data_IF_048820029826
#
_entry.id   IF_048820029826
#
_cell.length_a   1.000
_cell.length_b   1.000
_cell.length_c   1.000
_cell.angle_alpha   90.00
_cell.angle_beta   90.00
_cell.angle_gamma   90.00
#
_symmetry.space_group_name_H-M   'P 1'
#
loop_
_entity.id
_entity.type
_entity.pdbx_description
1 polymer ?
#
# COMPACT_ATOMS: atom_id res chain seq x y z
N UNK A 1 29.20 29.93 44.73
CA UNK A 1 29.34 31.25 43.24
C UNK A 1 28.16 30.71 42.72
N UNK A 2 27.10 32.42 43.09
CA UNK A 2 25.86 32.10 42.61
C UNK A 2 25.45 33.14 40.69
N UNK A 3 25.42 32.59 40.13
CA UNK A 3 25.32 33.39 38.47
C UNK A 3 24.06 33.83 38.79
N UNK A 4 23.75 35.11 38.46
CA UNK A 4 22.45 35.61 38.59
C UNK A 4 22.48 35.67 36.61
N UNK A 5 20.76 35.36 35.84
CA UNK A 5 20.75 35.54 35.10
C UNK A 5 19.83 36.65 34.41
N UNK A 6 20.24 37.93 34.29
CA UNK A 6 19.62 39.18 34.00
C UNK A 6 18.51 38.29 32.69
N UNK A 7 17.47 39.08 33.09
CA UNK A 7 15.86 39.24 32.09
C UNK A 7 16.13 40.79 31.39
N UNK A 8 16.15 40.56 29.75
CA UNK A 8 16.09 40.97 28.89
C UNK A 8 14.88 41.03 28.23
N UNK A 9 13.69 42.33 29.01
CA UNK A 9 12.39 42.86 28.05
C UNK A 9 12.69 42.86 26.69
N UNK A 10 11.93 42.64 26.11
CA UNK A 10 12.14 43.29 24.56
C UNK A 10 10.56 43.39 24.38
N UNK A 11 9.64 44.68 23.95
CA UNK A 11 8.55 45.03 24.01
C UNK A 11 8.39 44.76 22.51
N UNK A 12 7.19 44.25 22.12
CA UNK A 12 6.44 43.69 20.53
C UNK A 12 6.56 45.00 19.73
N UNK A 13 7.12 45.28 18.53
CA UNK A 13 6.36 46.46 17.58
C UNK A 13 5.24 45.84 16.85
N UNK A 14 4.62 46.46 17.12
CA UNK A 14 3.49 46.97 16.07
C UNK A 14 3.74 46.50 14.43
N UNK A 15 3.41 45.63 14.22
CA UNK A 15 3.50 45.26 12.57
C UNK A 15 2.53 45.50 12.06
N UNK A 16 2.60 46.96 10.92
CA UNK A 16 1.52 47.38 10.11
C UNK A 16 0.98 46.65 8.92
N UNK A 17 0.01 46.20 9.14
CA UNK A 17 -0.73 45.42 8.05
C UNK A 17 -0.26 45.62 6.45
N UNK A 18 -0.07 44.45 6.03
CA UNK A 18 0.50 44.65 4.28
C UNK A 18 -1.37 44.82 3.59
N UNK A 19 -1.42 45.60 2.45
CA UNK A 19 -2.00 46.24 1.73
C UNK A 19 -2.60 44.82 0.96
N UNK A 20 -3.98 44.48 0.50
CA UNK A 20 -4.39 43.36 -0.13
C UNK A 20 -3.89 43.38 -1.38
N UNK A 21 -3.23 42.05 -1.79
CA UNK A 21 -3.01 41.92 -3.33
C UNK A 21 -4.32 42.00 -4.24
N UNK A 22 -3.59 43.12 -5.19
CA UNK A 22 -4.62 43.41 -6.62
C UNK A 22 -4.59 41.82 -7.61
N UNK A 23 -5.58 41.56 -7.87
CA UNK A 23 -6.06 39.75 -8.47
C UNK A 23 -5.31 40.53 -9.77
N UNK A 24 -4.44 39.50 -10.69
CA UNK A 24 -4.03 39.91 -11.61
C UNK A 24 -5.00 39.25 -12.97
N UNK A 25 -5.19 40.89 -13.74
CA UNK A 25 -6.19 40.23 -14.91
C UNK A 25 -5.64 38.74 -16.06
N UNK A 26 -6.51 38.45 -16.27
CA UNK A 26 -5.97 37.41 -17.47
C UNK A 26 -5.16 38.27 -18.53
N UNK A 27 -4.20 37.77 -19.24
CA UNK A 27 -3.63 38.30 -20.01
C UNK A 27 -4.40 37.61 -21.83
N UNK A 28 -4.78 38.41 -22.45
CA UNK A 28 -5.51 37.59 -23.40
C UNK A 28 -4.07 36.83 -24.49
N UNK A 29 -4.66 36.12 -25.17
CA UNK A 29 -3.79 35.34 -25.29
C UNK A 29 -3.64 35.88 -26.92
N UNK A 30 -2.97 36.69 -27.73
CA UNK A 30 -2.82 37.19 -28.56
C UNK A 30 -1.47 36.51 -29.34
N UNK A 31 -2.10 36.33 -30.43
CA UNK A 31 -0.95 35.65 -31.24
C UNK A 31 0.33 36.25 -31.68
N UNK A 32 1.06 37.61 -30.95
CA UNK A 32 1.99 37.87 -30.70
C UNK A 32 2.51 37.98 -29.84
N UNK A 33 1.97 37.51 -28.77
CA UNK A 33 2.30 36.94 -27.30
C UNK A 33 3.31 35.37 -27.18
N UNK A 34 1.77 35.00 -28.68
CA UNK A 34 3.11 33.40 -28.94
C UNK A 34 4.05 33.14 -29.83
N UNK A 35 4.33 34.29 -30.19
CA UNK A 35 5.63 34.67 -31.47
C UNK A 35 6.81 34.99 -30.65
N UNK A 36 6.84 35.31 -29.33
CA UNK A 36 7.71 35.68 -28.12
C UNK A 36 8.55 34.99 -27.05
N UNK A 37 7.64 33.60 -27.13
CA UNK A 37 8.27 32.33 -26.46
C UNK A 37 9.19 31.75 -27.07
N UNK A 38 10.35 31.93 -26.92
CA UNK A 38 11.50 31.25 -26.81
C UNK A 38 11.36 30.14 -26.24
N UNK A 39 10.87 28.89 -27.23
CA UNK A 39 11.23 27.79 -26.91
C UNK A 39 12.60 26.91 -27.01
N UNK A 40 13.01 26.75 -25.59
CA UNK A 40 14.61 26.15 -25.16
C UNK A 40 14.16 24.60 -26.23
N UNK A 41 14.93 24.80 -27.32
CA UNK A 41 15.03 23.44 -27.56
C UNK A 41 15.98 22.42 -26.64
N UNK A 42 15.08 22.24 -26.20
CA UNK A 42 15.18 20.79 -25.68
C UNK A 42 15.51 19.51 -26.48
N UNK A 43 15.97 18.38 -26.31
CA UNK A 43 16.63 17.14 -26.94
C UNK A 43 15.29 16.41 -27.38
N UNK A 44 13.51 17.15 -26.82
CA UNK A 44 12.55 15.97 -26.98
C UNK A 44 12.22 15.80 -28.62
N UNK A 45 12.68 16.84 -28.96
CA UNK A 45 12.39 16.15 -30.72
C UNK A 45 12.95 14.66 -31.51
N UNK A 46 13.97 14.79 -30.88
CA UNK A 46 14.70 13.61 -31.33
C UNK A 46 13.76 11.82 -30.89
N UNK A 47 13.54 12.17 -29.87
CA UNK A 47 12.51 11.06 -29.31
C UNK A 47 11.20 10.83 -29.87
N UNK A 48 10.67 11.86 -30.51
CA UNK A 48 9.85 11.78 -31.72
C UNK A 48 10.35 11.45 -32.90
N UNK A 49 11.22 11.82 -33.58
CA UNK A 49 11.29 11.22 -34.71
C UNK A 49 11.93 9.19 -34.40
N UNK A 50 12.58 9.16 -33.47
CA UNK A 50 12.82 7.77 -33.07
C UNK A 50 11.70 6.68 -33.15
N UNK A 51 10.50 7.62 -32.50
CA UNK A 51 9.18 6.83 -32.19
C UNK A 51 8.56 6.54 -32.99
N UNK A 52 8.76 7.70 -34.31
CA UNK A 52 7.79 7.28 -35.70
C UNK A 52 9.02 6.51 -36.25
N UNK A 53 10.16 6.47 -36.60
CA UNK A 53 10.98 5.69 -36.90
C UNK A 53 11.05 4.10 -36.26
N UNK A 54 10.45 3.85 -35.03
CA UNK A 54 10.76 2.60 -34.59
C UNK A 54 9.08 1.85 -35.04
N UNK A 55 8.18 2.96 -35.30
CA UNK A 55 6.51 2.56 -35.44
C UNK A 55 6.46 2.04 -36.94
N UNK A 56 7.52 2.64 -37.89
CA UNK A 56 7.35 1.78 -39.30
C UNK A 56 8.19 0.66 -39.83
N UNK A 57 8.77 0.31 -38.71
CA UNK A 57 9.98 -1.04 -38.93
C UNK A 57 8.83 -2.09 -38.09
N UNK A 58 7.64 -2.19 -37.43
CA UNK A 58 7.32 -3.01 -36.81
C UNK A 58 6.26 -3.04 -37.87
N UNK A 59 6.27 -4.24 -38.90
CA UNK A 59 5.66 -4.37 -39.86
C UNK A 59 4.63 -5.09 -39.11
N UNK A 60 3.31 -4.86 -38.97
CA UNK A 60 2.30 -5.62 -38.42
C UNK A 60 1.47 -5.82 -39.80
N UNK A 61 2.13 -6.72 -40.58
CA UNK A 61 1.38 -7.69 -41.73
C UNK A 61 0.12 -8.36 -41.32
N UNK A 62 -0.64 -7.18 -41.24
CA UNK A 62 -2.33 -7.78 -41.45
C UNK A 62 -2.08 -8.98 -42.54
N UNK A 63 -1.91 -9.84 -42.77
CA UNK A 63 -2.35 -10.94 -43.63
C UNK A 63 -3.96 -10.67 -44.37
N UNK A 64 -3.89 -10.35 -45.43
CA UNK A 64 -4.79 -10.06 -46.45
C UNK A 64 -5.98 -11.59 -46.38
N UNK A 65 -5.28 -12.61 -45.85
CA UNK A 65 -5.93 -13.54 -46.46
C UNK A 65 -6.36 -14.63 -45.57
N UNK A 66 -5.82 -14.07 -44.31
CA UNK A 66 -6.66 -15.04 -43.10
C UNK A 66 -8.45 -15.02 -43.08
N UNK A 67 -9.20 -16.28 -42.95
CA UNK A 67 -10.28 -16.61 -43.40
C UNK A 67 -11.05 -16.29 -42.17
N UNK A 68 -11.74 -15.19 -41.64
CA UNK A 68 -12.50 -14.77 -40.85
C UNK A 68 -13.78 -16.11 -40.66
N UNK A 69 -13.83 -16.44 -39.48
CA UNK A 69 -14.97 -17.19 -39.54
C UNK A 69 -16.38 -16.55 -39.57
N UNK A 70 -16.97 -16.93 -40.59
CA UNK A 70 -18.04 -16.24 -41.61
C UNK A 70 -19.09 -16.53 -40.17
N UNK A 71 -19.81 -15.07 -39.72
CA UNK A 71 -20.57 -14.56 -38.63
C UNK A 71 -21.79 -14.68 -39.65
N UNK A 72 -22.60 -15.89 -39.54
CA UNK A 72 -24.04 -15.88 -39.92
C UNK A 72 -25.15 -14.78 -39.81
N UNK A 73 -25.56 -14.04 -40.67
CA UNK A 73 -26.52 -13.30 -41.11
C UNK A 73 -27.34 -13.03 -39.72
N UNK A 74 -26.75 -11.45 -39.37
CA UNK A 74 -27.60 -10.66 -38.54
C UNK A 74 -29.19 -10.43 -39.06
N UNK A 75 -30.07 -11.03 -38.68
CA UNK A 75 -31.51 -10.31 -39.27
C UNK A 75 -31.52 -9.07 -38.23
N UNK A 76 -31.99 -8.04 -39.19
CA UNK A 76 -32.36 -6.59 -39.58
C UNK A 76 -33.34 -6.55 -38.21
N UNK A 77 -33.68 -6.33 -36.86
CA UNK A 77 -34.50 -5.94 -36.24
C UNK A 77 -34.13 -4.09 -36.01
N UNK A 78 -35.31 -4.07 -36.58
CA UNK A 78 -35.85 -2.12 -36.29
C UNK A 78 -36.05 -1.86 -34.70
N UNK A 79 -34.87 -1.33 -34.38
CA UNK A 79 -34.53 -0.66 -32.99
C UNK A 79 -36.13 -0.03 -33.12
N UNK A 80 -36.90 0.13 -32.41
CA UNK A 80 -38.00 1.09 -32.04
C UNK A 80 -36.94 1.42 -31.10
N UNK A 81 -36.78 3.47 -31.62
CA UNK A 81 -36.09 4.19 -30.06
C UNK A 81 -36.59 4.67 -29.05
N UNK A 82 -36.26 3.70 -28.04
CA UNK A 82 -37.46 3.70 -26.69
C UNK A 82 -36.37 4.82 -26.35
N UNK A 83 -36.91 6.37 -26.38
CA UNK A 83 -36.30 7.11 -25.58
C UNK A 83 -35.96 6.87 -24.02
N UNK A 84 -34.16 6.30 -23.68
CA UNK A 84 -33.82 5.79 -22.16
C UNK A 84 -33.71 7.05 -21.58
N UNK A 85 -34.66 7.25 -20.65
CA UNK A 85 -34.91 8.31 -19.66
C UNK A 85 -33.11 7.95 -18.73
N UNK A 86 -32.33 8.92 -18.50
CA UNK A 86 -30.80 9.24 -18.00
C UNK A 86 -30.89 8.02 -16.91
N UNK A 87 -30.01 7.22 -16.96
CA UNK A 87 -29.86 6.14 -15.95
C UNK A 87 -29.76 7.22 -14.79
N UNK A 88 -29.84 6.70 -13.28
CA UNK A 88 -29.74 7.38 -12.31
C UNK A 88 -27.96 7.55 -12.61
N UNK A 89 -27.15 8.74 -12.32
CA UNK A 89 -25.92 8.69 -12.36
C UNK A 89 -25.61 7.95 -10.87
N UNK A 90 -25.00 7.07 -10.97
CA UNK A 90 -24.08 6.72 -9.88
C UNK A 90 -23.29 7.57 -9.11
N UNK A 91 -23.38 8.31 -7.67
CA UNK A 91 -22.80 9.29 -7.10
C UNK A 91 -21.61 8.34 -6.77
N UNK A 92 -20.52 8.96 -7.27
CA UNK A 92 -18.93 8.78 -7.38
C UNK A 92 -18.53 8.25 -5.78
N UNK A 93 -18.03 6.95 -5.82
CA UNK A 93 -17.46 6.73 -4.14
C UNK A 93 -16.64 7.71 -3.56
N UNK A 94 -17.29 8.29 -2.07
CA UNK A 94 -16.61 9.55 -1.31
C UNK A 94 -14.93 9.43 -1.17
N UNK A 95 -14.37 8.00 -1.34
CA UNK A 95 -13.09 7.89 -1.39
C UNK A 95 -12.44 8.11 -2.53
N UNK A 96 -13.55 8.62 -3.65
CA UNK A 96 -12.28 9.01 -4.76
C UNK A 96 -12.78 10.34 -5.46
N UNK A 97 -13.08 11.30 -4.30
CA UNK A 97 -12.96 12.62 -4.40
C UNK A 97 -11.27 13.64 -4.09
N UNK A 98 -11.62 14.35 -4.40
CA UNK A 98 -10.11 15.34 -4.23
C UNK A 98 -10.58 15.98 -2.55
N UNK A 99 -11.92 16.05 -1.93
CA UNK A 99 -12.04 16.09 -0.29
C UNK A 99 -11.55 15.15 0.73
N UNK A 100 -11.39 13.61 -0.02
CA UNK A 100 -11.48 12.70 0.71
C UNK A 100 -9.89 12.96 0.84
N UNK A 101 -9.69 13.19 -0.06
CA UNK A 101 -7.17 12.91 -0.12
C UNK A 101 -7.30 14.13 0.92
N UNK A 102 -7.75 15.37 0.21
CA UNK A 102 -7.86 16.66 1.02
C UNK A 102 -7.89 16.68 2.77
N UNK A 103 -9.25 16.40 3.17
CA UNK A 103 -9.75 16.64 4.23
C UNK A 103 -9.61 15.63 5.07
N UNK A 104 -9.93 14.15 4.37
CA UNK A 104 -10.12 12.91 5.52
C UNK A 104 -9.01 12.11 5.48
N UNK A 105 -8.21 12.29 4.69
CA UNK A 105 -6.50 11.59 4.86
C UNK A 105 -5.73 12.47 5.38
N UNK A 106 -6.24 13.70 5.23
CA UNK A 106 -5.07 14.55 6.01
C UNK A 106 -5.31 14.69 7.43
N UNK A 107 -6.47 14.70 7.92
CA UNK A 107 -6.89 14.74 9.72
C UNK A 107 -6.29 13.60 9.95
N UNK A 108 -6.21 11.97 9.37
CA UNK A 108 -5.48 11.08 9.78
C UNK A 108 -4.19 10.65 9.37
N UNK A 109 -3.32 12.14 8.76
CA UNK A 109 -1.92 12.73 8.78
C UNK A 109 -1.43 11.32 7.31
N UNK A 110 -2.34 11.20 7.07
CA UNK A 110 -2.19 10.15 5.64
C UNK A 110 -1.75 11.58 4.46
N UNK A 111 -0.96 11.40 3.79
CA UNK A 111 -0.53 12.53 2.79
C UNK A 111 0.19 11.54 1.51
N UNK A 112 0.25 11.85 0.48
CA UNK A 112 0.18 11.51 -1.09
C UNK A 112 1.08 12.95 -1.95
N UNK A 113 2.15 12.41 -2.60
CA UNK A 113 2.83 13.32 -2.95
C UNK A 113 3.42 15.10 -1.80
N UNK A 114 3.57 15.01 -0.96
CA UNK A 114 3.99 16.05 -0.05
C UNK A 114 5.03 16.24 -0.55
N UNK A 115 6.16 15.89 -0.33
CA UNK A 115 7.31 16.04 -0.56
C UNK A 115 7.70 15.93 -2.46
N UNK A 116 8.87 16.93 -3.12
CA UNK A 116 8.75 16.65 -4.23
C UNK A 116 10.10 15.58 -4.42
N UNK A 117 10.93 15.59 -3.37
CA UNK A 117 11.99 14.39 -3.27
C UNK A 117 11.29 13.54 -1.94
N UNK A 118 12.48 12.77 -2.42
CA UNK A 118 12.05 11.07 -1.01
C UNK A 118 13.33 12.11 -0.07
N UNK A 119 13.13 11.80 1.42
CA UNK A 119 13.59 11.74 2.53
C UNK A 119 15.23 10.97 2.15
N UNK A 120 16.41 12.08 2.36
CA UNK A 120 17.31 11.05 1.57
C UNK A 120 17.96 9.69 2.29
N UNK A 121 17.17 9.49 3.45
CA UNK A 121 16.97 8.24 4.57
C UNK A 121 16.46 7.02 3.58
N UNK A 122 15.20 7.79 3.50
CA UNK A 122 14.77 6.83 2.32
C UNK A 122 14.67 6.62 0.88
N UNK A 123 15.53 7.88 0.21
CA UNK A 123 15.74 7.18 -0.74
C UNK A 123 16.73 6.75 -0.68
N UNK A 124 18.04 6.60 -0.25
CA UNK A 124 19.05 5.50 -0.19
C UNK A 124 18.18 4.04 0.20
N UNK A 125 17.61 3.67 1.24
CA UNK A 125 17.10 2.66 1.50
C UNK A 125 15.82 2.59 0.31
N UNK A 126 15.50 2.85 -0.67
CA UNK A 126 14.80 2.48 -1.90
C UNK A 126 15.87 2.13 -2.83
N UNK A 127 16.79 2.94 -3.27
CA UNK A 127 17.77 3.08 -3.69
C UNK A 127 18.59 1.41 -4.03
N UNK A 128 18.71 1.22 -2.74
CA UNK A 128 19.54 -0.03 -2.19
C UNK A 128 18.22 -1.12 -2.67
N UNK A 129 17.04 -1.37 -2.16
CA UNK A 129 16.84 -2.29 -2.40
C UNK A 129 15.81 -2.24 -3.79
N UNK A 130 15.81 -1.30 -4.60
CA UNK A 130 15.71 -0.99 -6.16
C UNK A 130 16.86 -1.55 -7.24
N UNK A 131 18.31 -1.57 -6.52
CA UNK A 131 19.34 -1.54 -7.15
C UNK A 131 19.56 0.00 -8.18
N UNK A 132 18.85 0.64 -8.01
CA UNK A 132 19.06 1.56 -9.04
C UNK A 132 20.29 2.50 -8.69
N UNK A 133 21.28 2.52 -7.82
CA UNK A 133 22.30 2.95 -7.65
C UNK A 133 23.76 2.62 -8.38
N UNK A 134 24.58 3.43 -8.75
CA UNK A 134 25.47 3.01 -10.09
C UNK A 134 26.34 2.21 -9.47
N UNK A 135 26.41 1.13 -8.41
CA UNK A 135 27.49 0.38 -8.06
C UNK A 135 27.94 -0.94 -8.91
N UNK A 136 26.67 -1.20 -9.52
CA UNK A 136 26.86 -2.61 -10.42
C UNK A 136 27.68 -2.97 -11.86
N UNK A 137 28.32 -1.54 -12.35
CA UNK A 137 28.81 -1.46 -13.23
C UNK A 137 30.18 -1.80 -13.44
N UNK A 138 30.92 -1.47 -11.39
CA UNK A 138 32.35 -1.72 -11.52
C UNK A 138 32.78 -3.16 -10.78
N UNK A 139 31.70 -3.80 -10.65
CA UNK A 139 32.31 -5.13 -10.26
C UNK A 139 32.56 -6.44 -11.47
N UNK A 140 32.09 -5.89 -12.84
CA UNK A 140 32.23 -6.74 -13.57
C UNK A 140 32.11 -8.51 -13.89
N UNK A 141 31.39 -9.03 -12.13
CA UNK A 141 30.71 -10.27 -11.95
C UNK A 141 29.68 -10.28 -12.29
N UNK A 142 29.37 -10.64 -13.13
CA UNK A 142 28.13 -11.34 -13.09
C UNK A 142 28.09 -12.99 -13.02
N UNK A 143 27.75 -13.43 -11.56
CA UNK A 143 27.52 -14.79 -11.28
C UNK A 143 26.64 -15.61 -12.51
N UNK A 144 26.95 -16.62 -12.62
CA UNK A 144 25.58 -17.56 -13.56
C UNK A 144 24.51 -17.63 -13.01
N UNK A 145 24.25 -17.70 -11.47
CA UNK A 145 22.73 -17.35 -10.79
C UNK A 145 22.23 -15.91 -11.19
N UNK A 146 22.61 -14.89 -11.66
CA UNK A 146 22.62 -13.69 -11.76
C UNK A 146 21.55 -13.98 -13.39
N UNK A 147 22.34 -14.76 -14.12
CA UNK A 147 21.72 -15.26 -14.93
C UNK A 147 20.55 -15.72 -15.38
N UNK A 148 20.14 -16.71 -14.72
CA UNK A 148 19.75 -17.95 -14.25
C UNK A 148 18.19 -17.08 -13.86
N UNK A 149 18.30 -16.20 -13.28
CA UNK A 149 17.71 -15.52 -12.47
C UNK A 149 16.87 -14.47 -13.52
N UNK A 150 17.59 -13.68 -13.95
CA UNK A 150 17.04 -12.40 -14.95
C UNK A 150 15.99 -13.26 -15.84
N UNK A 151 16.98 -14.02 -16.37
CA UNK A 151 16.45 -15.14 -17.68
C UNK A 151 14.52 -15.34 -17.18
N UNK A 152 14.68 -15.68 -16.25
CA UNK A 152 12.98 -16.02 -15.33
C UNK A 152 12.27 -14.11 -15.43
N UNK A 153 12.89 -13.66 -14.86
CA UNK A 153 12.04 -12.04 -14.83
C UNK A 153 11.82 -11.99 -15.98
N UNK A 154 12.89 -11.99 -17.16
CA UNK A 154 12.26 -11.64 -18.67
C UNK A 154 11.27 -12.10 -19.21
N UNK A 155 11.19 -13.38 -19.25
CA UNK A 155 10.16 -14.64 -19.32
C UNK A 155 8.85 -14.32 -18.57
N UNK A 156 8.79 -13.76 -17.00
CA UNK A 156 7.58 -13.47 -16.87
C UNK A 156 7.09 -12.15 -17.60
N UNK A 157 8.26 -10.76 -17.81
CA UNK A 157 8.03 -9.76 -18.66
C UNK A 157 7.38 -9.58 -19.62
N UNK A 158 8.06 -10.53 -20.86
CA UNK A 158 7.26 -10.97 -21.55
C UNK A 158 6.04 -11.80 -21.87
N UNK A 159 5.81 -12.48 -20.60
CA UNK A 159 4.43 -12.91 -20.92
C UNK A 159 3.46 -11.67 -20.38
N UNK A 160 3.50 -11.17 -19.45
CA UNK A 160 2.67 -10.17 -18.75
C UNK A 160 2.13 -9.42 -19.65
N UNK A 161 3.21 -8.62 -20.54
CA UNK A 161 3.66 -7.94 -21.54
C UNK A 161 2.42 -8.29 -22.75
N UNK A 162 2.37 -9.50 -23.65
CA UNK A 162 1.39 -10.01 -24.22
C UNK A 162 -0.23 -10.63 -23.26
N UNK A 163 0.11 -10.05 -22.65
CA UNK A 163 -1.43 -10.21 -21.62
C UNK A 163 -1.70 -9.01 -21.56
N UNK A 164 -0.99 -7.91 -21.28
CA UNK A 164 -1.58 -6.94 -20.99
C UNK A 164 -2.09 -6.20 -22.16
N UNK A 165 -1.56 -6.66 -23.21
CA UNK A 165 -1.85 -6.20 -24.65
C UNK A 165 -3.07 -6.76 -25.27
N UNK A 166 -3.32 -8.00 -25.11
CA UNK A 166 -4.45 -8.28 -24.84
C UNK A 166 -6.08 -7.82 -24.35
N UNK A 167 -5.56 -8.16 -22.87
CA UNK A 167 -6.30 -7.03 -22.03
C UNK A 167 -6.79 -5.94 -22.61
N UNK A 168 -5.70 -5.25 -22.90
CA UNK A 168 -6.07 -3.28 -23.62
C UNK A 168 -7.07 -3.58 -25.34
N UNK A 169 -6.65 -4.36 -25.70
CA UNK A 169 -7.47 -4.60 -26.86
C UNK A 169 -8.54 -5.18 -27.16
N UNK A 170 -8.92 -6.15 -25.93
CA UNK A 170 -10.44 -6.49 -25.16
C UNK A 170 -10.68 -5.69 -24.59
N UNK A 171 -10.42 -4.39 -24.23
CA UNK A 171 -10.83 -3.00 -23.36
C UNK A 171 -11.20 -4.18 -21.54
N UNK A 172 -10.54 -5.00 -21.36
CA UNK A 172 -10.79 -5.61 -20.38
C UNK A 172 -11.12 -4.94 -18.90
N UNK A 173 -12.13 -5.70 -17.68
CA UNK A 173 -12.69 -4.91 -16.58
C UNK A 173 -11.61 -5.10 -15.49
N UNK A 174 -11.76 -4.56 -14.36
CA UNK A 174 -10.65 -4.68 -13.54
C UNK A 174 -10.70 -5.88 -12.78
N UNK A 175 -11.47 -6.89 -12.50
CA UNK A 175 -11.24 -8.61 -12.26
C UNK A 175 -10.29 -9.15 -13.53
N UNK A 176 -10.13 -8.93 -14.60
CA UNK A 176 -9.56 -9.64 -15.59
C UNK A 176 -7.95 -9.05 -15.20
N UNK A 177 -7.78 -7.44 -15.05
CA UNK A 177 -6.61 -7.16 -14.74
C UNK A 177 -5.86 -7.50 -13.68
N UNK A 178 -6.67 -7.42 -12.21
CA UNK A 178 -5.96 -8.24 -10.62
C UNK A 178 -6.06 -9.37 -10.90
N UNK A 179 -6.79 -10.53 -12.11
CA UNK A 179 -6.03 -11.98 -12.29
C UNK A 179 -4.87 -12.10 -13.01
N UNK A 180 -4.88 -11.03 -13.58
CA UNK A 180 -3.46 -11.62 -14.76
C UNK A 180 -2.16 -11.01 -14.07
N UNK A 181 -2.36 -9.99 -13.74
CA UNK A 181 -1.15 -9.61 -12.07
C UNK A 181 -1.03 -10.42 -11.43
N UNK A 182 -2.45 -11.13 -10.42
CA UNK A 182 -1.79 -11.77 -9.83
C UNK A 182 -1.41 -13.27 -10.35
N UNK A 183 -1.92 -13.97 -11.33
CA UNK A 183 -1.53 -14.93 -11.64
C UNK A 183 -0.44 -15.26 -12.89
N UNK A 184 -0.14 -14.17 -13.45
CA UNK A 184 0.58 -14.00 -14.34
C UNK A 184 2.37 -13.34 -13.53
N UNK A 185 1.86 -12.41 -12.85
CA UNK A 185 3.27 -11.93 -12.37
C UNK A 185 3.27 -12.13 -10.83
N UNK A 186 2.57 -11.87 -9.45
CA UNK A 186 2.96 -11.87 -8.85
C UNK A 186 2.59 -13.15 -8.12
N UNK A 187 2.32 -14.15 -8.12
CA UNK A 187 1.98 -15.50 -7.79
C UNK A 187 3.80 -16.75 -8.27
N UNK A 188 4.27 -16.32 -9.27
CA UNK A 188 5.29 -17.23 -9.95
C UNK A 188 6.56 -16.04 -9.41
N UNK A 189 6.47 -14.94 -8.92
CA UNK A 189 7.18 -14.02 -8.45
C UNK A 189 7.38 -14.84 -7.01
N UNK A 190 6.78 -14.72 -6.15
CA UNK A 190 6.32 -15.22 -4.94
C UNK A 190 6.66 -16.37 -4.70
N UNK A 191 6.33 -17.47 -5.84
CA UNK A 191 6.99 -18.78 -5.31
C UNK A 191 8.21 -18.96 -5.26
N UNK A 192 9.07 -18.08 -5.73
CA UNK A 192 10.64 -17.94 -5.96
C UNK A 192 10.72 -17.98 -4.57
N UNK A 193 10.25 -17.13 -3.86
CA UNK A 193 10.67 -17.29 -2.32
C UNK A 193 9.97 -18.14 -1.44
N UNK A 194 9.18 -18.71 -1.63
CA UNK A 194 7.98 -20.12 -0.77
C UNK A 194 9.56 -21.21 -0.16
N UNK A 195 9.01 -21.30 0.93
CA UNK A 195 7.78 -21.04 2.00
C UNK A 195 7.85 -19.73 2.19
N UNK A 196 8.48 -18.55 2.21
CA UNK A 196 8.96 -17.04 2.76
C UNK A 196 7.79 -16.35 3.16
N UNK A 197 7.50 -16.13 1.29
CA UNK A 197 6.45 -15.26 1.12
C UNK A 197 5.04 -15.71 0.70
N UNK A 198 4.15 -14.94 1.77
CA UNK A 198 2.80 -15.19 1.07
C UNK A 198 1.62 -14.16 0.19
N UNK A 199 1.25 -14.92 -0.48
CA UNK A 199 0.31 -13.87 -0.92
C UNK A 199 -1.33 -13.94 -0.69
N UNK A 200 -2.10 -12.77 -0.71
CA UNK A 200 -3.27 -12.80 -0.15
C UNK A 200 -4.01 -12.14 -1.56
N UNK A 201 -5.31 -12.57 -2.16
CA UNK A 201 -5.47 -11.91 -3.07
C UNK A 201 -7.70 -12.01 -2.47
N UNK A 202 -7.48 -11.99 -1.10
CA UNK A 202 -8.59 -12.08 -0.52
C UNK A 202 -9.79 -10.47 -0.64
N UNK A 203 -10.88 -11.29 -1.19
CA UNK A 203 -12.17 -9.87 -1.02
C UNK A 203 -12.10 -9.24 0.31
N UNK A 204 -11.80 -10.00 1.61
CA UNK A 204 -12.33 -9.96 2.93
C UNK A 204 -11.35 -8.47 3.21
N UNK A 205 -12.19 -7.48 3.92
CA UNK A 205 -11.55 -6.29 4.85
C UNK A 205 -10.50 -6.60 5.55
N UNK A 206 -9.79 -5.67 5.44
CA UNK A 206 -8.28 -6.01 6.90
C UNK A 206 -8.97 -5.69 8.47
N UNK A 207 -8.95 -6.00 9.36
CA UNK A 207 -8.96 -5.41 10.94
C UNK A 207 -8.83 -3.99 10.65
N UNK A 208 -10.35 -3.74 11.28
CA UNK A 208 -10.68 -2.34 11.45
C UNK A 208 -9.92 -1.33 12.28
N UNK A 209 -9.11 -2.12 13.29
CA UNK A 209 -8.54 -1.36 13.94
C UNK A 209 -7.40 -1.16 14.08
N UNK A 210 -7.10 -1.78 12.77
CA UNK A 210 -5.84 -1.19 12.23
C UNK A 210 -5.55 0.06 11.10
N UNK A 211 -6.32 0.94 11.22
CA UNK A 211 -6.82 2.12 10.33
C UNK A 211 -5.76 2.54 11.52
N UNK A 212 -5.07 3.71 10.53
CA UNK A 212 -4.55 4.93 10.90
C UNK A 212 -5.42 6.13 11.91
N UNK A 213 -4.81 5.87 13.44
CA UNK A 213 -5.85 6.61 14.24
C UNK A 213 -5.29 8.27 14.17
N UNK A 214 -6.31 8.95 14.05
CA UNK A 214 -6.33 10.55 14.17
C UNK A 214 -5.25 10.87 15.34
N UNK A 215 -4.16 11.70 15.39
CA UNK A 215 -3.71 11.86 17.02
C UNK A 215 -4.51 12.65 17.80
N UNK A 216 -4.87 12.17 18.45
CA UNK A 216 -6.16 12.69 18.88
C UNK A 216 -4.55 13.75 19.96
N UNK A 217 -5.17 15.44 19.62
CA UNK A 217 -4.42 16.57 20.36
C UNK A 217 -4.78 16.03 21.59
N UNK A 218 -4.09 15.19 22.34
CA UNK A 218 -3.82 14.80 23.78
C UNK A 218 -4.59 16.00 24.83
N UNK A 219 -5.68 16.71 25.20
CA UNK A 219 -6.19 18.08 25.28
C UNK A 219 -4.96 17.85 26.49
N UNK A 220 -3.81 19.03 26.65
CA UNK A 220 -2.71 19.41 26.93
C UNK A 220 -2.58 19.16 28.91
N UNK A 221 -3.98 18.79 29.29
CA UNK A 221 -4.14 19.64 30.48
C UNK A 221 -5.01 18.42 31.37
N UNK A 222 -5.25 16.75 31.10
CA UNK A 222 -5.70 16.21 31.64
C UNK A 222 -5.04 14.87 31.48
N UNK A 223 -3.81 13.93 32.26
CA UNK A 223 -3.87 13.00 32.58
C UNK A 223 -4.87 12.03 33.09
N UNK A 224 -5.99 11.69 32.16
CA UNK A 224 -7.09 10.96 33.50
C UNK A 224 -6.60 9.15 33.43
N UNK A 225 -6.31 8.93 34.82
CA UNK A 225 -6.23 7.76 35.02
C UNK A 225 -7.79 6.93 35.06
N UNK A 226 -8.15 6.70 33.38
CA UNK A 226 -9.00 6.31 32.94
C UNK A 226 -9.12 4.81 32.26
N UNK A 227 -9.99 3.62 32.55
CA UNK A 227 -9.59 2.51 31.89
C UNK A 227 -9.49 2.70 30.49
N UNK A 228 -9.25 1.90 30.00
CA UNK A 228 -8.81 1.46 28.58
C UNK A 228 -9.94 0.49 27.59
N UNK A 229 -10.96 0.86 27.06
CA UNK A 229 -11.91 0.59 26.06
C UNK A 229 -11.30 -0.77 25.14
N UNK A 230 -11.66 -2.00 26.46
CA UNK A 230 -11.25 -2.80 25.63
C UNK A 230 -12.46 -3.64 24.63
N UNK A 231 -11.74 -4.25 22.99
CA UNK A 231 -12.83 -4.67 22.47
C UNK A 231 -13.32 -6.29 22.97
N UNK A 232 -14.63 -6.54 22.19
CA UNK A 232 -15.01 -7.73 23.08
C UNK A 232 -14.56 -8.43 22.59
N UNK A 233 -14.61 -9.80 23.29
CA UNK A 233 -13.55 -11.11 23.09
C UNK A 233 -14.18 -11.92 21.98
N UNK A 234 -13.06 -12.03 20.46
CA UNK A 234 -13.19 -12.83 19.39
C UNK A 234 -13.72 -14.58 20.52
N UNK A 235 -14.25 -14.55 20.72
CA UNK A 235 -14.71 -16.31 21.09
C UNK A 235 -16.42 -16.31 21.05
N UNK A 236 -16.19 -17.32 20.57
CA UNK A 236 -17.68 -18.68 20.07
C UNK A 236 -18.37 -17.97 18.48
N UNK A 237 -17.38 -18.69 17.65
CA UNK A 237 -18.12 -18.76 15.99
C UNK A 237 -17.53 -20.24 15.39
N UNK A 238 -17.17 -21.25 16.41
CA UNK A 238 -17.34 -22.71 16.27
C UNK A 238 -18.38 -23.11 16.60
N UNK A 239 -19.82 -22.94 16.55
CA UNK A 239 -20.88 -23.65 16.59
C UNK A 239 -20.80 -25.17 16.08
N UNK A 240 -21.36 -25.71 16.92
CA UNK A 240 -21.25 -27.86 16.54
C UNK A 240 -22.21 -27.39 15.07
N UNK A 241 -21.94 -28.22 14.32
CA UNK A 241 -22.05 -28.75 12.82
C UNK A 241 -23.60 -29.35 13.47
N UNK A 242 -25.15 -28.77 12.58
CA UNK A 242 -26.59 -29.76 13.02
C UNK A 242 -26.30 -30.59 12.43
N UNK A 243 -26.50 -32.27 12.56
CA UNK A 243 -26.87 -33.17 12.06
C UNK A 243 -27.68 -33.03 10.79
N UNK A 244 -28.02 -33.71 9.71
CA UNK A 244 -29.08 -33.23 8.87
C UNK A 244 -30.24 -34.16 9.13
N UNK A 245 -31.30 -33.86 9.55
CA UNK A 245 -32.78 -34.38 9.65
C UNK A 245 -33.30 -34.24 8.51
N UNK A 246 -34.04 -34.68 7.91
CA UNK A 246 -34.65 -34.56 6.33
C UNK A 246 -35.80 -34.44 7.15
N UNK A 247 -36.45 -33.01 6.68
CA UNK A 247 -37.86 -33.40 6.19
C UNK A 247 -38.65 -32.40 5.33
N UNK A 248 -40.14 -32.86 4.66
CA UNK A 248 -40.05 -32.55 3.25
C UNK A 248 -40.47 -31.02 3.12
N UNK A 249 -40.73 -30.52 1.94
CA UNK A 249 -40.77 -29.46 1.35
C UNK A 249 -42.55 -28.99 1.22
N UNK A 250 -42.33 -27.48 2.30
CA UNK A 250 -43.45 -26.99 1.62
C UNK A 250 -42.93 -25.89 1.48
N UNK A 251 -43.88 -25.42 -0.35
CA UNK A 251 -43.77 -24.37 -1.27
C UNK A 251 -44.40 -22.96 -0.45
N UNK A 252 -43.55 -22.02 -0.37
CA UNK A 252 -44.26 -20.59 -0.09
C UNK A 252 -43.61 -19.75 -1.00
N UNK A 253 -44.82 -18.82 -2.09
CA UNK A 253 -44.09 -17.59 -2.98
C UNK A 253 -44.30 -16.05 -1.98
N UNK A 254 -42.95 -15.35 -2.98
CA UNK A 254 -42.84 -13.88 -2.38
C UNK A 254 -42.25 -13.52 -1.21
N UNK A 255 -41.00 -12.79 -1.88
CA UNK A 255 -40.53 -11.98 -0.92
C UNK A 255 -39.48 -10.87 -2.31
N UNK A 256 -40.26 -10.32 -1.94
CA UNK A 256 -39.48 -9.28 -2.97
C UNK A 256 -38.40 -8.55 -2.54
N UNK A 257 -37.45 -8.83 -3.11
CA UNK A 257 -36.35 -8.09 -2.29
C UNK A 257 -36.02 -6.55 -2.47
N UNK A 258 -36.42 -6.19 -1.17
CA UNK A 258 -35.93 -4.14 -0.65
C UNK A 258 -34.26 -4.14 -1.13
N UNK A 259 -34.57 -3.52 -2.21
CA UNK A 259 -33.41 -3.16 -2.17
C UNK A 259 -33.11 -1.77 -1.51
N UNK A 260 -32.06 -1.59 -0.30
CA UNK A 260 -31.67 -0.83 0.41
C UNK A 260 -31.06 0.49 0.17
N UNK A 261 -31.67 1.13 -0.83
CA UNK A 261 -31.61 2.75 -1.43
C UNK A 261 -31.34 3.48 -0.06
N UNK A 262 -29.55 3.79 1.00
CA UNK A 262 -28.97 4.49 2.05
C UNK A 262 -29.35 5.86 0.84
N UNK A 263 -29.87 6.96 1.59
CA UNK A 263 -30.20 8.24 1.06
C UNK A 263 -29.07 8.84 2.06
N UNK A 264 -28.06 9.78 0.92
CA UNK A 264 -26.73 10.15 1.33
C UNK A 264 -27.55 11.79 1.87
N UNK A 265 -28.29 11.97 3.30
CA UNK A 265 -28.27 13.18 3.92
C UNK A 265 -26.91 13.85 4.44
N UNK A 266 -27.16 15.27 3.23
CA UNK A 266 -25.70 16.23 3.67
C UNK A 266 -25.28 16.68 5.16
N UNK A 267 -25.23 15.71 5.90
CA UNK A 267 -24.98 16.10 7.63
C UNK A 267 -24.35 17.04 7.35
N UNK A 268 -24.87 18.60 8.09
CA UNK A 268 -23.78 19.55 8.72
C UNK A 268 -22.90 19.06 9.35
N UNK A 269 -21.74 19.48 10.04
CA UNK A 269 -20.44 19.16 10.17
C UNK A 269 -21.17 18.95 12.21
N UNK A 270 -21.44 17.69 12.62
CA UNK A 270 -21.30 17.61 13.82
C UNK A 270 -19.71 17.69 14.40
N UNK A 271 -19.70 18.61 14.92
CA UNK A 271 -18.47 18.65 15.66
C UNK A 271 -17.64 17.35 16.33
N UNK A 272 -18.28 16.12 16.62
CA UNK A 272 -17.62 14.88 16.93
C UNK A 272 -17.59 13.83 15.74
N UNK A 273 -17.37 14.41 13.92
CA UNK A 273 -17.26 13.26 13.55
C UNK A 273 -16.15 12.64 13.40
N UNK A 274 -16.41 11.13 14.05
CA UNK A 274 -15.41 10.65 13.63
C UNK A 274 -15.10 10.08 12.06
N UNK A 275 -13.46 10.35 12.14
CA UNK A 275 -12.62 10.39 10.44
C UNK A 275 -12.95 9.26 10.12
N UNK A 276 -14.35 9.33 8.80
CA UNK A 276 -14.45 7.66 8.36
C UNK A 276 -13.83 7.72 7.17
N UNK A 277 -12.38 6.95 7.84
CA UNK A 277 -11.46 6.19 6.59
C UNK A 277 -11.86 5.12 6.54
N UNK A 278 -12.16 4.55 4.93
CA UNK A 278 -12.61 3.38 4.99
C UNK A 278 -11.90 2.40 5.55
N UNK A 279 -12.12 0.71 5.56
CA UNK A 279 -11.37 0.01 5.73
C UNK A 279 -10.34 -0.55 4.74
N UNK A 280 -9.37 -0.83 4.90
CA UNK A 280 -8.52 -1.36 3.47
C UNK A 280 -9.15 -2.69 3.09
N UNK A 281 -8.94 -2.91 1.99
CA UNK A 281 -9.30 -4.00 0.95
C UNK A 281 -8.28 -3.93 0.15
N UNK A 282 -7.32 -4.31 0.53
CA UNK A 282 -6.43 -4.48 -1.12
C UNK A 282 -6.66 -5.96 -1.92
N UNK A 283 -6.33 -5.06 -3.16
CA UNK A 283 -6.94 -6.42 -4.42
C UNK A 283 -5.45 -7.59 -4.09
N UNK A 284 -4.22 -7.20 -3.82
CA UNK A 284 -3.63 -8.33 -3.59
C UNK A 284 -2.11 -7.89 -2.29
N UNK A 285 -2.49 -8.47 -1.41
CA UNK A 285 -1.45 -8.04 -0.43
C UNK A 285 0.02 -9.24 -0.66
N UNK A 286 0.89 -8.68 -0.19
CA UNK A 286 2.38 -9.26 0.16
C UNK A 286 2.52 -9.41 1.28
N UNK A 287 3.22 -10.66 1.95
CA UNK A 287 3.65 -10.49 3.45
C UNK A 287 4.43 -11.67 3.92
N UNK A 288 4.71 -11.76 5.42
CA UNK A 288 5.37 -13.32 5.59
C UNK A 288 4.50 -13.94 5.47
N UNK A 289 5.11 -15.32 5.33
CA UNK A 289 4.34 -16.41 5.48
C UNK A 289 4.51 -16.73 7.52
N UNK A 290 3.62 -17.19 7.92
CA UNK A 290 3.98 -17.65 9.52
C UNK A 290 4.46 -18.36 10.03
N UNK A 291 4.58 -19.47 8.77
CA UNK A 291 5.62 -20.70 9.35
C UNK A 291 7.21 -20.10 9.19
N UNK A 292 7.12 -19.35 7.95
CA UNK A 292 8.62 -18.90 7.85
C UNK A 292 8.95 -17.55 9.03
N UNK A 293 8.64 -17.28 9.80
CA UNK A 293 8.87 -16.70 10.91
C UNK A 293 9.44 -17.00 12.16
N UNK A 294 8.43 -18.22 11.97
CA UNK A 294 8.06 -19.16 13.32
C UNK A 294 8.96 -20.14 13.20
N UNK A 295 9.64 -20.78 12.12
CA UNK A 295 11.13 -21.42 11.75
C UNK A 295 12.37 -20.54 11.66
N UNK A 296 12.48 -19.26 11.55
CA UNK A 296 13.72 -18.32 11.84
C UNK A 296 13.88 -18.12 13.19
N UNK A 297 12.82 -17.65 13.83
CA UNK A 297 13.61 -17.21 15.37
C UNK A 297 13.31 -18.57 16.16
N UNK A 298 13.28 -19.47 15.91
CA UNK A 298 13.28 -20.75 16.90
C UNK A 298 12.29 -20.76 17.80
N UNK A 299 11.25 -20.01 17.14
CA UNK A 299 10.19 -19.50 18.34
C UNK A 299 9.31 -20.87 18.53
N UNK A 300 9.04 -21.23 20.01
CA UNK A 300 7.83 -21.90 20.06
C UNK A 300 6.89 -22.00 19.35
N UNK A 301 5.91 -22.65 19.42
CA UNK A 301 4.62 -22.22 18.09
C UNK A 301 3.68 -21.28 19.00
N UNK A 302 4.02 -20.25 20.22
CA UNK A 302 3.20 -19.82 20.69
C UNK A 302 3.34 -18.69 21.10
N UNK A 303 4.49 -17.95 20.78
CA UNK A 303 4.98 -16.16 20.78
C UNK A 303 3.85 -15.76 20.12
N UNK A 304 3.73 -15.97 19.00
CA UNK A 304 2.86 -14.67 18.11
C UNK A 304 1.52 -15.08 18.66
N UNK A 305 0.86 -16.21 18.47
CA UNK A 305 -0.57 -16.55 19.09
C UNK A 305 -0.87 -15.75 20.51
N UNK A 306 0.52 -16.10 21.36
CA UNK A 306 0.41 -15.61 22.69
C UNK A 306 -0.36 -13.92 23.01
N UNK A 307 0.61 -13.52 22.01
CA UNK A 307 0.70 -11.89 21.77
C UNK A 307 -0.48 -11.58 21.06
N UNK A 308 -1.42 -12.40 20.11
CA UNK A 308 -2.81 -12.57 19.84
C UNK A 308 -3.90 -12.52 20.90
N UNK A 309 -3.57 -13.25 21.71
CA UNK A 309 -4.59 -13.84 22.63
C UNK A 309 -4.33 -13.44 24.08
N UNK A 310 -3.65 -12.07 24.24
CA UNK A 310 -3.32 -11.19 25.63
C UNK A 310 -4.68 -10.47 25.52
N UNK A 311 -4.95 -10.03 26.91
CA UNK A 311 -6.14 -9.79 27.17
C UNK A 311 -6.41 -8.52 27.40
N UNK A 312 -4.97 -7.66 27.26
CA UNK A 312 -5.44 -5.93 27.29
C UNK A 312 -4.95 -5.50 26.28
N UNK A 313 -4.47 -5.82 25.30
CA UNK A 313 -4.40 -5.14 23.92
C UNK A 313 -3.27 -6.73 22.74
N UNK A 314 -4.83 -7.32 22.10
CA UNK A 314 -3.95 -7.99 21.09
C UNK A 314 -3.45 -7.31 20.19
N UNK A 315 -1.89 -7.69 20.09
CA UNK A 315 -1.01 -7.82 18.76
C UNK A 315 -1.66 -8.42 17.40
N UNK A 316 -1.80 -7.57 16.63
CA UNK A 316 -2.60 -7.47 15.55
C UNK A 316 -1.58 -7.83 14.26
N UNK A 317 -0.83 -9.19 13.63
CA UNK A 317 0.24 -9.29 12.78
C UNK A 317 -0.04 -9.63 11.23
N UNK A 318 -1.31 -10.32 11.51
CA UNK A 318 -1.88 -10.60 10.18
C UNK A 318 -3.08 -9.71 9.90
N UNK A 319 -3.29 -8.97 8.53
CA UNK A 319 -4.16 -7.84 8.69
C UNK A 319 -5.33 -7.81 8.42
N UNK A 320 -5.62 -9.34 8.11
CA UNK A 320 -7.19 -10.07 7.56
C UNK A 320 -7.99 -9.89 9.04
N UNK A 321 -8.75 -9.75 9.25
CA UNK A 321 -10.00 -10.17 10.15
C UNK A 321 -10.09 -11.98 10.15
N UNK A 322 -9.72 -12.46 9.12
CA UNK A 322 -9.98 -14.03 9.11
C UNK A 322 -8.51 -14.17 9.18
N UNK A 323 -7.68 -14.99 9.95
CA UNK A 323 -6.65 -15.28 9.84
C UNK A 323 -5.94 -16.23 8.49
N UNK A 324 -4.91 -15.78 8.00
CA UNK A 324 -4.83 -16.26 6.49
C UNK A 324 -3.16 -16.53 6.53
N UNK A 325 -2.90 -16.10 7.68
CA UNK A 325 -1.58 -16.96 7.72
C UNK A 325 -0.49 -15.89 7.12
N UNK A 326 -0.74 -14.93 6.42
CA UNK A 326 0.22 -13.28 5.88
C UNK A 326 0.04 -12.85 7.24
N UNK A 327 1.62 -12.44 7.55
CA UNK A 327 2.09 -11.50 8.72
C UNK A 327 3.12 -10.27 7.97
N UNK A 328 2.63 -9.24 8.47
CA UNK A 328 3.97 -8.44 8.28
C UNK A 328 3.60 -7.57 6.90
N UNK A 329 2.44 -7.39 5.98
CA UNK A 329 2.83 -6.52 4.81
C UNK A 329 3.72 -5.79 4.61
N UNK A 330 4.14 -5.66 3.37
CA UNK A 330 5.07 -5.13 2.59
C UNK A 330 4.98 -4.47 1.41
N UNK A 331 4.45 -5.60 0.50
CA UNK A 331 3.89 -4.79 -0.44
C UNK A 331 2.14 -5.31 -0.94
N UNK A 332 1.53 -4.32 -1.12
CA UNK A 332 0.16 -3.85 -1.04
C UNK A 332 0.08 -3.73 -2.97
N UNK A 333 -1.15 -4.21 -3.48
CA UNK A 333 -1.81 -4.05 -4.38
C UNK A 333 -3.29 -3.47 -5.10
N UNK A 334 -3.35 -2.17 -5.54
CA UNK A 334 -4.97 -2.00 -5.79
C UNK A 334 -4.89 -1.56 -7.23
N UNK A 335 -5.61 -2.79 -7.96
CA UNK A 335 -6.46 -2.48 -9.49
C UNK A 335 -7.46 -2.15 -9.26
N UNK A 336 -7.32 -1.17 -10.93
CA UNK A 336 -8.57 -0.86 -10.80
C UNK A 336 -8.65 -0.92 -12.44
N UNK A 337 -9.77 -1.12 -13.18
CA UNK A 337 -10.02 -1.30 -14.81
C UNK A 337 -10.38 0.11 -15.10
N UNK A 338 -10.30 0.19 -16.30
CA UNK A 338 -11.13 1.36 -17.14
C UNK A 338 -12.67 1.33 -16.94
N UNK A 339 -13.19 0.60 -16.86
CA UNK A 339 -14.75 0.78 -17.56
C UNK A 339 -15.19 0.58 -15.93
N UNK A 340 -14.71 0.66 -14.52
CA UNK A 340 -15.90 0.64 -13.40
C UNK A 340 -16.06 1.96 -12.91
N UNK A 341 -15.47 3.07 -13.30
CA UNK A 341 -15.72 4.49 -13.24
C UNK A 341 -14.74 5.19 -11.89
N UNK A 342 -14.02 3.79 -11.53
CA UNK A 342 -13.14 3.91 -10.47
C UNK A 342 -11.88 4.57 -11.15
N UNK A 343 -10.59 5.83 -10.65
CA UNK A 343 -9.82 5.97 -11.60
C UNK A 343 -8.50 5.41 -10.80
N UNK A 344 -7.02 6.41 -11.18
CA UNK A 344 -6.25 6.01 -10.39
C UNK A 344 -5.89 6.92 -9.19
N UNK A 345 -6.93 7.84 -8.86
CA UNK A 345 -6.50 8.54 -7.66
C UNK A 345 -7.34 7.64 -6.49
N UNK A 346 -8.31 6.92 -6.67
CA UNK A 346 -8.94 6.39 -5.75
C UNK A 346 -8.15 5.07 -5.60
N UNK A 347 -7.47 4.38 -6.15
CA UNK A 347 -6.48 3.10 -6.02
C UNK A 347 -5.06 3.47 -5.08
N UNK A 348 -4.67 4.81 -5.57
CA UNK A 348 -3.86 5.52 -4.49
C UNK A 348 -4.33 5.85 -3.18
N UNK A 349 -5.40 6.45 -2.68
CA UNK A 349 -5.90 6.52 -1.85
C UNK A 349 -6.15 5.31 -1.24
N UNK A 350 -6.42 4.23 -1.31
CA UNK A 350 -6.61 3.39 -0.94
C UNK A 350 -5.63 1.78 -0.44
N UNK A 351 -4.89 2.23 -1.27
CA UNK A 351 -3.14 1.78 -0.92
C UNK A 351 -2.53 2.50 -0.04
N UNK A 352 -2.70 3.75 -0.20
CA UNK A 352 -2.41 4.61 1.41
C UNK A 352 -2.67 4.40 2.60
N UNK A 353 -3.85 4.18 2.58
CA UNK A 353 -4.59 3.70 3.80
C UNK A 353 -3.99 2.48 4.42
N UNK A 354 -3.76 1.51 3.35
CA UNK A 354 -3.23 -0.04 3.56
C UNK A 354 -2.27 0.03 3.98
N UNK A 355 -1.26 0.87 3.28
CA UNK A 355 -0.05 0.84 3.81
C UNK A 355 0.20 1.94 5.42
N UNK A 356 -0.68 2.41 5.66
CA UNK A 356 -0.53 3.24 6.69
C UNK A 356 -1.07 1.82 7.90
N UNK A 357 -1.83 0.83 7.83
CA UNK A 357 -2.59 -0.03 8.33
C UNK A 357 -1.21 -1.16 8.58
N UNK A 358 -0.67 -1.21 7.31
CA UNK A 358 0.50 -2.35 7.55
C UNK A 358 1.74 -1.58 8.34
N UNK A 359 1.88 -0.02 8.48
CA UNK A 359 2.89 0.25 9.75
C UNK A 359 2.33 0.42 11.20
N UNK A 360 1.10 0.29 11.09
CA UNK A 360 0.54 0.77 12.60
C UNK A 360 1.00 -1.08 13.35
N UNK A 361 0.81 -1.86 12.48
CA UNK A 361 1.62 -3.21 12.56
C UNK A 361 2.73 -3.67 12.96
N UNK A 362 3.75 -2.56 12.21
CA UNK A 362 5.14 -2.43 12.28
C UNK A 362 5.18 -1.51 13.60
N UNK A 363 4.76 -0.79 13.98
CA UNK A 363 4.90 0.08 15.18
C UNK A 363 4.41 -0.57 16.33
N UNK A 364 3.33 -1.42 15.94
CA UNK A 364 2.78 -2.02 17.79
C UNK A 364 3.94 -3.17 17.71
N UNK A 365 4.36 -3.62 17.01
CA UNK A 365 5.95 -4.73 17.17
C UNK A 365 7.13 -3.72 17.56
N UNK A 366 7.04 -2.60 17.18
CA UNK A 366 8.28 -1.54 17.73
C UNK A 366 7.82 -1.32 19.17
N UNK A 367 6.63 -1.05 19.66
CA UNK A 367 6.10 -0.53 20.81
C UNK A 367 6.31 -2.09 21.99
N UNK A 368 6.43 -2.74 21.37
CA UNK A 368 6.74 -4.21 22.24
C UNK A 368 7.96 -4.68 22.62
N UNK A 369 8.98 -4.38 21.93
CA UNK A 369 10.35 -4.37 22.45
C UNK A 369 10.61 -3.33 23.33
N UNK A 370 11.44 -4.21 24.17
CA UNK A 370 11.75 -2.64 25.44
C UNK A 370 12.87 -2.08 25.17
N UNK A 371 13.02 -1.22 25.28
CA UNK A 371 13.75 0.31 24.30
C UNK A 371 15.02 -0.46 24.92
N UNK A 372 16.23 -0.60 24.25
CA UNK A 372 17.62 -1.05 25.06
C UNK A 372 18.85 0.57 24.98
N UNK A 373 19.17 1.35 26.20
CA UNK A 373 19.43 2.37 26.60
C UNK A 373 20.32 2.95 25.58
N UNK A 374 20.51 2.07 24.36
CA UNK A 374 22.25 1.61 23.91
C UNK A 374 21.86 3.22 22.77
N UNK A 375 22.66 4.13 22.62
CA UNK A 375 22.86 4.95 21.38
C UNK A 375 23.12 4.37 20.17
N UNK A 376 21.48 4.13 19.51
CA UNK A 376 21.66 2.93 18.36
C UNK A 376 21.82 4.42 17.13
N UNK A 377 22.51 4.50 16.12
CA UNK A 377 22.76 4.77 15.07
C UNK A 377 21.35 4.80 14.28
N UNK A 378 21.28 5.85 13.95
CA UNK A 378 20.04 5.91 12.84
C UNK A 378 19.15 5.21 12.96
N UNK A 379 18.11 4.93 13.39
CA UNK A 379 17.52 3.66 12.91
C UNK A 379 16.81 4.03 11.17
N UNK A 380 17.07 2.03 10.33
CA UNK A 380 17.13 2.05 9.09
C UNK A 380 15.40 2.51 9.06
N UNK A 381 14.97 3.50 8.10
CA UNK A 381 13.49 3.67 8.01
C UNK A 381 12.83 2.06 7.54
N UNK A 382 11.83 2.30 8.32
CA UNK A 382 10.25 1.43 7.81
C UNK A 382 9.95 1.85 6.66
N UNK A 383 10.12 1.28 5.86
CA UNK A 383 9.38 1.82 4.56
C UNK A 383 8.06 0.13 3.82
N UNK A 384 7.14 0.80 3.38
CA UNK A 384 6.37 -0.16 2.56
C UNK A 384 6.22 -0.05 1.32
N UNK A 385 5.96 -0.60 0.18
CA UNK A 385 5.54 -0.50 -1.28
C UNK A 385 4.07 -0.56 -1.38
N UNK A 386 4.16 -0.03 -3.16
CA UNK A 386 2.64 -0.57 -3.05
C UNK A 386 2.63 -0.35 -4.74
N UNK A 387 2.10 -1.51 -5.39
CA UNK A 387 1.91 -1.01 -7.37
C UNK A 387 0.30 -0.73 -6.91
N UNK A 388 0.64 0.15 -7.94
CA UNK A 388 -0.96 0.94 -8.42
C UNK A 388 -1.43 0.65 -9.88
N UNK A 389 -2.52 -0.37 -9.95
CA UNK A 389 -2.99 -0.02 -11.22
C UNK A 389 -4.04 0.66 -12.15
N UNK A 390 -4.13 1.24 -13.12
CA UNK A 390 -5.55 1.23 -14.12
C UNK A 390 -4.67 0.83 -15.38
N UNK A 391 -5.45 -0.38 -15.21
CA UNK A 391 -5.89 -1.25 -16.92
C UNK A 391 -4.04 -1.04 -17.15
N UNK A 392 -3.34 -1.05 -18.02
CA UNK A 392 -2.38 -0.59 -18.57
C UNK A 392 -1.47 -0.34 -18.11
N UNK A 393 -1.60 0.83 -16.93
CA UNK A 393 -0.76 1.56 -16.96
C UNK A 393 -0.13 1.15 -15.36
N UNK A 394 0.72 0.62 -14.48
CA UNK A 394 1.27 0.65 -13.33
C UNK A 394 1.64 1.91 -12.97
N UNK A 395 1.68 2.17 -10.95
CA UNK A 395 2.57 3.11 -10.88
C UNK A 395 2.97 2.35 -9.41
N UNK A 396 4.57 2.14 -9.49
CA UNK A 396 5.18 1.53 -8.07
C UNK A 396 5.37 3.33 -7.41
N UNK A 397 4.90 2.89 -5.48
CA UNK A 397 4.93 3.96 -5.04
C UNK A 397 5.75 3.08 -3.42
N UNK A 398 6.66 4.33 -3.03
CA UNK A 398 7.06 3.98 -1.02
C UNK A 398 6.30 4.68 -0.94
N UNK A 399 6.08 3.78 0.26
CA UNK A 399 5.30 4.47 1.84
C UNK A 399 6.51 4.63 2.79
N UNK A 400 6.18 5.77 3.80
CA UNK A 400 7.39 5.49 4.88
C UNK A 400 6.85 6.68 5.91
N UNK A 401 7.17 6.66 7.29
CA UNK A 401 6.67 7.95 8.50
C UNK A 401 7.77 8.66 8.16
N UNK A 402 7.17 9.87 8.51
CA UNK A 402 8.62 11.08 9.32
C UNK A 402 7.42 11.27 9.84
N UNK A 403 8.07 11.54 11.32
CA UNK A 403 7.56 11.43 12.50
C UNK A 403 6.04 10.86 12.62
N UNK A 404 4.94 11.12 13.03
CA UNK A 404 3.46 10.47 13.33
C UNK A 404 2.68 10.89 12.06
N UNK A 405 3.63 10.80 10.74
CA UNK A 405 2.71 11.16 10.29
C UNK A 405 3.09 9.93 9.04
N UNK A 406 2.13 9.81 7.89
CA UNK A 406 2.31 8.91 6.84
C UNK A 406 2.62 9.67 6.16
N UNK A 407 3.37 9.15 4.78
CA UNK A 407 4.03 9.86 3.84
C UNK A 407 3.98 8.38 2.35
N UNK A 408 3.68 8.86 1.59
CA UNK A 408 3.54 8.37 0.12
C UNK A 408 4.18 9.15 -0.99
N UNK A 409 5.04 8.41 -1.83
CA UNK A 409 5.57 8.54 -3.06
C UNK A 409 5.54 7.64 -3.82
N UNK A 410 5.47 8.56 -5.06
CA UNK A 410 5.82 7.81 -6.58
C UNK A 410 6.72 7.88 -6.60
N UNK A 411 7.47 6.47 -7.12
CA UNK A 411 8.94 5.90 -7.68
C UNK A 411 9.02 5.91 -8.91
N UNK A 412 7.66 5.62 -9.14
CA UNK A 412 7.81 5.34 -11.22
C UNK A 412 6.76 4.81 -11.76
N UNK A 413 6.59 5.37 -13.15
CA UNK A 413 4.95 4.64 -13.34
C UNK A 413 5.44 4.28 -14.70
N UNK A 414 4.98 3.10 -15.23
CA UNK A 414 4.85 1.90 -16.38
C UNK A 414 3.57 1.80 -17.41
N UNK A 415 4.17 1.75 -18.46
CA UNK A 415 2.76 0.72 -19.24
C UNK A 415 3.18 -0.19 -20.05
N UNK A 416 2.70 -1.18 -19.07
CA UNK A 416 3.14 -2.71 -19.28
C UNK A 416 2.45 -3.00 -21.00
N UNK A 417 2.44 -2.24 -21.70
CA UNK A 417 1.87 -2.92 -23.32
C UNK A 417 3.36 -2.78 -23.62
N UNK A 418 4.12 -1.69 -23.06
CA UNK A 418 5.65 -1.29 -24.04
C UNK A 418 6.36 -2.67 -23.49
N UNK A 419 7.62 -2.86 -24.38
CA UNK A 419 8.91 -4.37 -24.15
C UNK A 419 9.30 -3.48 -22.77
N UNK A 420 9.93 -2.18 -22.85
CA UNK A 420 11.10 -1.58 -21.52
C UNK A 420 10.35 -1.56 -20.35
N UNK A 421 8.94 -1.22 -19.76
CA UNK A 421 8.27 -0.83 -19.48
C UNK A 421 7.62 -2.16 -18.43
N UNK A 422 7.73 -3.12 -19.21
CA UNK A 422 7.17 -4.21 -18.36
C UNK A 422 8.02 -5.09 -18.00
N UNK A 423 9.33 -5.23 -18.22
CA UNK A 423 10.98 -5.92 -17.88
C UNK A 423 10.87 -4.72 -16.99
N UNK A 424 11.00 -3.42 -16.65
CA UNK A 424 11.80 -2.42 -15.66
C UNK A 424 10.68 -2.73 -14.36
N UNK A 425 9.56 -2.96 -14.81
CA UNK A 425 8.26 -3.18 -13.83
C UNK A 425 8.30 -4.66 -12.91
N UNK A 426 8.76 -5.56 -13.74
CA UNK A 426 8.74 -7.21 -13.53
C UNK A 426 10.25 -7.03 -12.28
N UNK A 427 11.03 -6.73 -13.18
CA UNK A 427 12.34 -6.15 -12.43
C UNK A 427 12.09 -5.82 -11.14
N UNK A 428 11.78 -4.51 -11.32
CA UNK A 428 11.43 -4.03 -9.31
C UNK A 428 10.76 -4.43 -8.47
N UNK A 429 9.36 -5.20 -8.72
CA UNK A 429 9.01 -5.88 -7.95
C UNK A 429 9.68 -7.47 -7.40
N UNK A 430 10.56 -8.18 -8.53
CA UNK A 430 11.36 -9.25 -7.94
C UNK A 430 12.29 -8.62 -6.84
N UNK A 431 13.02 -7.75 -7.04
CA UNK A 431 13.42 -6.72 -6.01
C UNK A 431 13.15 -6.24 -4.70
N UNK A 432 11.44 -5.71 -4.78
CA UNK A 432 10.62 -5.74 -3.63
C UNK A 432 10.67 -7.01 -3.12
N UNK A 433 9.93 -7.81 -3.85
CA UNK A 433 10.35 -9.62 -3.28
C UNK A 433 11.54 -10.14 -2.30
N UNK A 434 12.34 -10.01 -2.86
CA UNK A 434 13.73 -10.27 -2.50
C UNK A 434 13.98 -9.44 -1.15
N UNK A 435 14.13 -8.28 -1.30
CA UNK A 435 14.23 -7.16 0.10
C UNK A 435 13.14 -7.94 1.08
N UNK A 436 11.61 -8.32 0.66
CA UNK A 436 10.60 -8.68 1.75
C UNK A 436 11.10 -10.03 1.89
N UNK A 437 11.65 -11.02 1.69
CA UNK A 437 11.85 -12.33 1.54
C UNK A 437 13.29 -12.18 2.39
N UNK A 438 14.31 -11.32 2.40
CA UNK A 438 15.94 -10.95 3.23
C UNK A 438 15.42 -10.15 4.06
N UNK A 439 15.72 -9.08 4.44
CA UNK A 439 16.50 -8.00 4.50
C UNK A 439 15.10 -7.55 5.58
N UNK A 440 13.65 -7.15 4.91
CA UNK A 440 13.04 -7.16 6.06
C UNK A 440 12.35 -8.31 6.79
N UNK A 441 12.67 -9.30 6.04
CA UNK A 441 11.77 -10.62 7.15
C UNK A 441 12.78 -10.81 8.31
N UNK A 442 14.38 -10.39 8.50
CA UNK A 442 15.92 -10.42 8.77
C UNK A 442 15.10 -9.66 10.18
N UNK A 443 14.81 -8.37 9.76
CA UNK A 443 14.56 -7.40 10.67
C UNK A 443 13.14 -7.87 11.71
N UNK A 444 12.25 -8.51 11.08
CA UNK A 444 10.79 -9.18 11.71
C UNK A 444 11.10 -10.04 12.62
N UNK A 445 12.37 -10.78 12.49
CA UNK A 445 12.80 -12.21 12.98
C UNK A 445 13.35 -11.63 14.28
N UNK A 446 14.59 -10.73 13.83
CA UNK A 446 15.28 -9.89 15.14
C UNK A 446 14.38 -9.30 16.34
N UNK A 447 13.56 -8.96 15.70
CA UNK A 447 12.39 -7.98 16.45
C UNK A 447 11.37 -8.92 17.53
N UNK A 448 11.13 -10.01 16.70
CA UNK A 448 10.49 -11.01 17.22
C UNK A 448 11.32 -11.81 18.31
N UNK A 449 12.49 -12.48 18.00
CA UNK A 449 13.41 -13.11 18.83
C UNK A 449 13.83 -11.92 20.46
N UNK A 450 14.26 -10.82 20.04
CA UNK A 450 14.40 -9.58 21.07
C UNK A 450 13.01 -9.61 21.96
N UNK A 451 12.44 -9.64 21.62
CA UNK A 451 10.52 -9.67 22.28
C UNK A 451 10.46 -11.23 22.77
N UNK A 452 10.86 -12.19 22.55
CA UNK A 452 10.64 -13.29 23.37
C UNK A 452 11.88 -13.56 24.07
N UNK A 453 13.24 -13.36 24.00
CA UNK A 453 13.85 -13.64 25.14
C UNK A 453 13.54 -12.11 26.41
N UNK A 454 13.25 -11.31 25.87
CA UNK A 454 12.76 -10.43 26.69
C UNK A 454 11.71 -10.76 28.06
N UNK A 455 10.71 -11.68 27.26
CA UNK A 455 9.39 -12.41 27.98
C UNK A 455 10.30 -13.86 28.65
N UNK A 456 11.01 -14.51 28.36
CA UNK A 456 10.79 -15.92 28.82
C UNK A 456 12.31 -16.37 28.77
N UNK A 457 13.33 -15.54 29.31
CA UNK A 457 15.02 -15.50 29.50
C UNK A 457 15.37 -15.08 30.48
N UNK A 458 14.84 -15.02 32.29
CA UNK A 458 14.89 -14.72 33.55
C UNK A 458 16.69 -13.90 32.71
N UNK A 459 16.87 -12.84 33.74
CA UNK A 459 18.09 -12.03 33.33
C UNK A 459 18.83 -13.17 34.52
N UNK A 460 19.67 -14.00 33.73
CA UNK A 460 20.39 -15.06 34.51
C UNK A 460 21.70 -14.40 35.62
N UNK A 461 20.92 -13.94 36.44
CA UNK A 461 21.58 -13.83 38.09
C UNK A 461 22.67 -12.74 37.62
N UNK A 462 22.46 -11.36 38.08
CA UNK A 462 22.71 -10.26 38.45
C UNK A 462 23.73 -11.17 39.62
N UNK A 463 25.35 -11.67 39.66
CA UNK A 463 25.43 -12.40 40.84
C UNK A 463 25.06 -11.58 42.20
N UNK A 464 24.77 -12.10 43.16
CA UNK A 464 24.15 -11.30 44.46
C UNK A 464 25.81 -10.58 44.91
N UNK A 465 26.07 -9.46 44.66
CA UNK A 465 27.48 -9.24 45.34
C UNK A 465 27.54 -9.17 46.69
N UNK A 466 26.22 -8.65 47.43
CA UNK A 466 26.19 -8.34 48.47
C UNK A 466 25.73 -9.52 49.34
N UNK A 467 26.84 -10.84 49.98
CA UNK A 467 26.70 -11.39 50.82
C UNK A 467 27.88 -10.51 51.39
N UNK A 468 27.42 -9.97 52.37
CA UNK A 468 28.44 -9.47 53.43
C UNK A 468 29.26 -10.20 54.37
N UNK A 469 30.49 -10.17 54.26
CA UNK A 469 30.76 -11.51 55.27
C UNK A 469 30.83 -11.08 56.38
N UNK A 470 30.19 -11.76 57.22
CA UNK A 470 30.32 -11.79 58.91
C UNK A 470 31.46 -12.23 59.28
N UNK A 471 31.80 -11.01 60.08
CA UNK A 471 33.16 -11.30 60.87
C UNK A 471 32.63 -11.69 62.12
N UNK A 472 33.37 -12.94 62.10
CA UNK A 472 33.27 -13.75 63.35
C UNK A 472 34.15 -13.42 64.20
N UNK A 473 33.68 -12.82 65.71
CA UNK A 473 34.78 -12.40 66.85
C UNK A 473 34.22 -13.24 68.06
#
# INVERSE_FOLDING_TARGET
MKRAISSCDLEPALVEAAPPAKRRRPIPLTRKALSQVQVLQCESTESVHHWVSSSLNDDMSMDPNQPHPRLLAQTMRRAKARSRTPSPVKKLPHCATPEYRNVTMKLASLFIERHPELPAHVAASVERILGTGTTKEASGQTGDEDTARDAIMANLAVTYRAQCRSLAGDCSGEGEWRSALLSILMSPLSMRWSPVLKISASEKPWNKYLKPTVPQLSTLDSRPLGPIVVPPPLSAALGAMPTPTARPFQDDPSASSAVSTTTSDYSTYSTNSEIHLSTPKPDITVGLESEAIRNAADLSHDILLHLQTGLNNPFISDPHQVPLGLRFPFLIVEAKGLNTGSNLIHAQNQAAVAAASAFNILSDLDALIPIPEVDVESPTPTIIFSLITEGPTHELWVHYQTADKYDMSCLQSWRTTLPGHSEKLVECLGRVMEWGAGDFRNGIVDKVGALWKSMFVPEAGQPDEHLPSGNRS
#
